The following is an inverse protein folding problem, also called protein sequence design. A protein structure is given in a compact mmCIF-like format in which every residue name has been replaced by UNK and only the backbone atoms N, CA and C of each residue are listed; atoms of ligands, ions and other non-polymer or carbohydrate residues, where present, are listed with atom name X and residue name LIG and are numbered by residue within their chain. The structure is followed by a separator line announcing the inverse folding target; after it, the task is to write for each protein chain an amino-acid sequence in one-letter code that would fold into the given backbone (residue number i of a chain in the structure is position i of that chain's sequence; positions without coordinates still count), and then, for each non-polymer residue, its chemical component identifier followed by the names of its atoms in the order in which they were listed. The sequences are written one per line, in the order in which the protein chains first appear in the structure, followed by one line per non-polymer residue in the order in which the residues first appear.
data_IF_449678824532
#
_entry.id   IF_449678824532
#
_cell.length_a   1.000
_cell.length_b   1.000
_cell.length_c   1.000
_cell.angle_alpha   90.00
_cell.angle_beta   90.00
_cell.angle_gamma   90.00
#
_symmetry.space_group_name_H-M   'P 1'
#
loop_
_entity.id
_entity.type
_entity.pdbx_description
1 polymer ?
#
# COMPACT_ATOMS: atom_id res chain seq x y z
N UNK A 1 -2.75 11.36 -10.50
CA UNK A 1 -4.04 11.90 -10.44
C UNK A 1 -3.81 10.19 -12.12
N UNK A 2 -4.87 9.35 -12.39
CA UNK A 2 -5.08 8.63 -13.15
C UNK A 2 -5.91 8.69 -14.35
N UNK A 3 -5.71 9.01 -15.12
CA UNK A 3 -6.87 9.07 -16.47
C UNK A 3 -7.61 7.89 -16.83
N UNK A 4 -8.31 7.81 -16.17
CA UNK A 4 -9.09 6.09 -16.73
C UNK A 4 -10.87 6.45 -17.59
N UNK A 5 -11.04 7.40 -17.71
CA UNK A 5 -12.15 8.25 -18.44
C UNK A 5 -11.99 7.83 -19.68
N UNK A 6 -13.01 7.35 -20.70
CA UNK A 6 -13.43 7.29 -21.84
C UNK A 6 -13.94 8.32 -22.43
N UNK A 7 -14.95 8.98 -21.54
CA UNK A 7 -15.10 9.90 -21.90
C UNK A 7 -14.35 11.70 -21.19
N UNK A 8 -14.94 12.85 -21.70
CA UNK A 8 -14.53 13.85 -20.43
C UNK A 8 -14.90 13.54 -19.08
N UNK A 9 -14.31 13.65 -18.04
CA UNK A 9 -14.86 13.42 -16.88
C UNK A 9 -14.33 14.77 -15.78
N UNK A 10 -15.05 15.40 -15.24
CA UNK A 10 -14.77 15.78 -13.92
C UNK A 10 -13.95 15.49 -12.93
N UNK A 11 -13.04 15.69 -12.38
CA UNK A 11 -12.01 15.57 -10.97
C UNK A 11 -11.99 16.10 -10.10
N UNK A 12 -11.59 15.94 -8.93
CA UNK A 12 -11.35 16.83 -7.67
C UNK A 12 -10.16 17.11 -7.64
N UNK A 13 -9.04 16.75 -8.35
CA UNK A 13 -7.30 17.09 -7.75
C UNK A 13 -7.45 18.15 -8.96
N UNK A 14 -7.69 17.42 -10.38
CA UNK A 14 -7.05 18.43 -11.62
C UNK A 14 -8.63 19.14 -12.53
N UNK A 15 -9.78 19.19 -11.99
CA UNK A 15 -10.60 19.52 -12.48
C UNK A 15 -11.11 18.90 -14.01
N UNK A 16 -11.59 19.57 -15.29
CA UNK A 16 -11.94 18.73 -16.31
C UNK A 16 -11.06 18.30 -17.02
N UNK A 17 -10.99 16.97 -17.17
CA UNK A 17 -9.88 16.09 -18.14
C UNK A 17 -10.47 15.35 -19.05
N UNK A 18 -10.35 15.64 -20.68
CA UNK A 18 -10.14 14.61 -21.23
C UNK A 18 -10.42 13.29 -21.70
N UNK A 19 -10.67 12.28 -22.31
CA UNK A 19 -11.07 10.96 -22.58
C UNK A 19 -9.55 10.60 -22.67
N UNK A 20 -9.02 9.37 -22.21
CA UNK A 20 -7.45 8.47 -22.48
C UNK A 20 -7.58 8.25 -23.63
N UNK A 21 -7.56 8.42 -24.70
CA UNK A 21 -7.82 7.96 -25.98
C UNK A 21 -7.17 6.26 -26.16
N UNK A 22 -5.68 6.25 -25.04
CA UNK A 22 -5.13 4.67 -25.32
C UNK A 22 -6.23 3.60 -24.66
N UNK A 23 -7.44 4.29 -23.72
CA UNK A 23 -8.44 3.17 -23.62
C UNK A 23 -9.12 3.11 -24.22
N UNK A 24 -9.20 3.34 -25.52
CA UNK A 24 -9.95 2.90 -27.20
C UNK A 24 -11.82 2.10 -26.68
N UNK A 25 -12.31 3.66 -25.92
CA UNK A 25 -13.55 3.14 -25.39
C UNK A 25 -13.42 2.09 -24.03
N UNK A 26 -12.32 1.42 -23.90
CA UNK A 26 -12.86 0.28 -22.41
C UNK A 26 -11.80 0.87 -21.30
N UNK A 27 -12.65 1.72 -20.32
CA UNK A 27 -11.93 1.76 -18.89
C UNK A 27 -11.24 0.33 -18.29
N UNK A 28 -10.27 0.64 -17.76
CA UNK A 28 -9.43 -0.62 -16.88
C UNK A 28 -10.38 -0.62 -15.64
N UNK A 29 -10.02 -2.02 -15.46
CA UNK A 29 -10.42 -2.42 -14.07
C UNK A 29 -9.59 -2.36 -13.40
N UNK A 30 -8.04 -2.62 -13.79
CA UNK A 30 -7.35 -2.67 -12.58
C UNK A 30 -6.10 -1.27 -13.45
N UNK A 31 -5.11 -0.56 -12.53
CA UNK A 31 -4.20 0.57 -13.50
C UNK A 31 -3.16 -0.44 -12.19
N UNK A 32 -2.23 -0.43 -12.67
CA UNK A 32 -0.94 -1.11 -12.34
C UNK A 32 -0.07 -0.15 -12.23
N UNK A 33 0.53 0.45 -11.22
CA UNK A 33 1.88 1.50 -11.79
C UNK A 33 3.19 0.65 -10.91
N UNK A 34 4.35 0.08 -12.07
CA UNK A 34 5.13 -0.18 -11.42
C UNK A 34 6.83 0.75 -11.51
N UNK A 35 6.81 0.50 -10.59
CA UNK A 35 8.36 1.57 -10.20
C UNK A 35 9.48 0.75 -10.81
N UNK A 36 10.16 0.35 -12.00
CA UNK A 36 11.11 0.14 -12.45
C UNK A 36 12.64 0.42 -12.57
N UNK A 37 12.68 1.55 -11.77
CA UNK A 37 14.14 1.93 -11.01
C UNK A 37 14.52 1.67 -10.23
N UNK A 38 15.43 2.72 -9.26
CA UNK A 38 15.84 2.11 -7.67
C UNK A 38 15.36 2.80 -6.51
N UNK A 39 14.47 4.26 -7.07
CA UNK A 39 14.16 5.12 -6.49
C UNK A 39 13.12 4.06 -5.45
N UNK A 40 12.88 4.52 -4.45
CA UNK A 40 11.54 4.51 -3.42
C UNK A 40 10.54 5.03 -3.77
N UNK A 41 8.88 4.62 -3.62
CA UNK A 41 8.05 5.46 -3.72
C UNK A 41 7.48 6.21 -2.64
N UNK A 42 7.32 7.36 -2.31
CA UNK A 42 6.79 8.36 -1.61
C UNK A 42 5.57 8.95 -1.50
N UNK A 43 4.08 8.46 -0.68
CA UNK A 43 2.93 8.73 -0.98
C UNK A 43 2.37 9.43 0.22
N UNK A 44 3.05 10.85 -0.36
CA UNK A 44 2.54 12.13 0.78
C UNK A 44 1.29 13.14 0.07
N UNK A 45 0.46 12.47 -0.61
CA UNK A 45 -0.95 12.82 -0.42
C UNK A 45 -1.99 12.24 -1.38
N UNK A 46 -2.64 13.03 -2.39
CA UNK A 46 -4.06 12.40 -2.92
C UNK A 46 -3.69 11.71 -4.57
N UNK A 47 -3.80 10.09 -4.18
CA UNK A 47 -4.23 9.58 -5.87
C UNK A 47 -5.76 9.31 -6.40
N UNK A 48 -6.21 10.47 -7.20
CA UNK A 48 -7.67 9.96 -7.95
C UNK A 48 -7.40 9.34 -9.21
N UNK A 49 -8.30 8.41 -9.23
CA UNK A 49 -8.64 7.75 -10.67
C UNK A 49 -9.58 8.77 -11.36
N UNK A 50 -9.78 9.28 -12.94
CA UNK A 50 -10.51 9.95 -13.41
C UNK A 50 -11.80 8.89 -13.99
N UNK A 51 -12.71 9.36 -14.31
CA UNK A 51 -13.72 8.51 -14.91
C UNK A 51 -13.87 7.13 -14.70
N UNK A 52 -14.32 6.33 -15.20
CA UNK A 52 -14.70 4.97 -14.22
C UNK A 52 -13.27 4.60 -13.15
N UNK A 53 -14.59 4.53 -12.07
CA UNK A 53 -13.33 3.45 -11.01
C UNK A 53 -12.32 2.56 -11.59
N UNK A 54 -11.54 2.04 -10.49
CA UNK A 54 -10.47 0.97 -10.64
C UNK A 54 -9.86 0.40 -9.38
N UNK A 55 -9.33 -0.66 -9.56
CA UNK A 55 -8.50 -1.04 -8.20
C UNK A 55 -7.24 -0.37 -8.67
N UNK A 56 -6.35 -0.11 -8.49
CA UNK A 56 -5.01 0.44 -8.47
C UNK A 56 -3.83 -0.31 -7.48
N UNK A 57 -2.69 -0.63 -8.40
CA UNK A 57 -1.90 -1.36 -7.25
C UNK A 57 -0.59 -0.12 -7.37
N UNK A 58 0.27 0.04 -6.36
CA UNK A 58 1.42 0.48 -6.51
C UNK A 58 2.64 -0.33 -5.73
N UNK A 59 3.33 -0.98 -7.14
CA UNK A 59 4.60 -2.10 -7.01
C UNK A 59 5.77 -0.97 -6.90
N UNK A 60 6.54 -1.56 -6.21
CA UNK A 60 8.00 -0.73 -5.76
C UNK A 60 8.82 -1.63 -5.07
N UNK A 61 9.68 -2.34 -5.72
CA UNK A 61 10.65 -3.30 -5.09
C UNK A 61 11.37 -2.93 -4.11
N UNK A 62 11.85 -1.14 -4.24
CA UNK A 62 12.58 -0.65 -3.54
C UNK A 62 12.29 -0.18 -1.81
N UNK A 63 10.89 -0.56 -1.93
CA UNK A 63 10.23 0.20 -0.71
C UNK A 63 9.20 0.64 -1.18
N UNK A 64 8.36 1.54 -0.44
CA UNK A 64 7.18 2.33 -0.15
C UNK A 64 6.74 3.37 1.45
N UNK A 65 7.17 4.48 1.14
CA UNK A 65 6.83 5.21 2.29
C UNK A 65 5.43 5.98 1.94
N UNK A 66 4.62 5.86 3.16
CA UNK A 66 3.27 6.61 3.17
C UNK A 66 3.39 7.31 4.28
N UNK A 67 2.89 8.67 3.75
CA UNK A 67 2.83 10.07 4.68
C UNK A 67 2.00 10.74 4.67
N UNK A 68 0.49 10.64 4.41
CA UNK A 68 -0.88 11.32 4.64
C UNK A 68 -1.62 10.76 3.16
N UNK A 69 -1.45 9.89 3.13
CA UNK A 69 -1.99 8.97 1.56
C UNK A 69 -3.44 8.98 1.42
N UNK A 70 -4.33 9.52 0.23
CA UNK A 70 -5.62 9.19 -0.21
C UNK A 70 -5.87 8.75 -0.98
N UNK A 71 -7.23 8.64 -1.36
CA UNK A 71 -7.45 7.83 -2.40
C UNK A 71 -8.65 8.38 -2.77
N UNK A 72 -8.84 9.13 -4.02
CA UNK A 72 -10.31 9.40 -5.05
C UNK A 72 -10.61 8.67 -5.81
N UNK A 73 -11.52 7.90 -5.65
CA UNK A 73 -12.57 7.10 -6.73
C UNK A 73 -11.61 5.67 -7.33
N UNK A 74 -10.98 5.38 -6.35
CA UNK A 74 -10.54 3.91 -6.28
C UNK A 74 -11.10 2.85 -5.50
N UNK A 75 -11.66 2.05 -5.36
CA UNK A 75 -12.08 1.18 -4.84
C UNK A 75 -11.38 0.31 -3.97
N UNK A 76 -10.10 -0.24 -4.44
CA UNK A 76 -9.16 -0.69 -3.92
C UNK A 76 -7.55 -0.06 -4.16
N UNK A 77 -7.06 0.35 -3.06
CA UNK A 77 -5.46 0.53 -3.27
C UNK A 77 -4.62 -0.95 -2.86
N UNK A 78 -3.57 -1.38 -3.57
CA UNK A 78 -2.63 -1.97 -3.19
C UNK A 78 -1.60 -1.79 -3.08
N UNK A 79 -0.60 -1.30 -2.01
CA UNK A 79 1.27 -1.49 -1.98
C UNK A 79 1.61 -2.22 -2.14
N UNK A 80 2.50 -2.64 -3.17
CA UNK A 80 3.40 -4.01 -2.88
C UNK A 80 4.62 -3.82 -3.18
N UNK A 81 5.53 -4.34 -2.81
CA UNK A 81 6.83 -4.38 -2.56
C UNK A 81 7.30 -5.77 -3.68
N UNK A 82 6.76 -6.43 -4.64
CA UNK A 82 7.12 -6.94 -5.62
C UNK A 82 7.07 -6.56 -6.67
N UNK A 83 8.22 -7.52 -7.79
CA UNK A 83 7.59 -6.98 -8.77
C UNK A 83 6.66 -7.57 -9.65
N UNK A 84 5.53 -7.71 -10.24
CA UNK A 84 4.40 -7.93 -10.92
C UNK A 84 5.10 -9.11 -11.94
N UNK A 85 4.22 -9.93 -12.13
CA UNK A 85 4.18 -11.29 -13.25
C UNK A 85 2.98 -10.79 -14.14
N UNK A 86 3.68 -10.50 -15.69
CA UNK A 86 2.44 -10.35 -16.44
C UNK A 86 2.84 -11.41 -17.66
N UNK A 87 1.22 -11.78 -17.90
CA UNK A 87 1.31 -12.97 -19.24
C UNK A 87 1.74 -12.68 -20.04
N UNK A 88 1.46 -13.43 -21.14
CA UNK A 88 1.90 -12.99 -22.29
C UNK A 88 0.44 -12.41 -23.42
N UNK A 89 -1.04 -13.05 -22.77
CA UNK A 89 -2.51 -12.13 -23.00
C UNK A 89 -2.48 -10.73 -22.07
N UNK A 90 -1.73 -10.15 -21.28
CA UNK A 90 -1.56 -8.81 -20.07
C UNK A 90 -1.85 -8.57 -19.34
N UNK A 91 -2.69 -10.35 -18.76
CA UNK A 91 -3.40 -10.82 -17.43
C UNK A 91 -2.41 -10.39 -16.34
N UNK A 92 -2.21 -9.74 -14.99
CA UNK A 92 -1.39 -9.56 -13.76
C UNK A 92 -1.74 -10.99 -12.95
N UNK A 93 -0.57 -11.96 -13.01
CA UNK A 93 -1.19 -13.26 -12.23
C UNK A 93 -0.05 -13.33 -10.64
N UNK A 94 0.33 -12.57 -10.68
CA UNK A 94 1.33 -12.42 -9.32
C UNK A 94 2.55 -11.62 -8.76
N UNK A 95 2.43 -11.46 -7.80
CA UNK A 95 3.91 -10.56 -7.09
C UNK A 95 5.38 -11.12 -6.94
N UNK A 96 5.99 -11.00 -7.20
CA UNK A 96 7.37 -11.95 -6.81
C UNK A 96 8.05 -10.81 -5.85
N UNK A 97 7.79 -10.89 -4.31
CA UNK A 97 8.59 -10.22 -3.63
C UNK A 97 9.67 -10.48 -2.86
N UNK A 98 10.96 -9.70 -3.40
CA UNK A 98 12.34 -9.68 -2.80
C UNK A 98 12.91 -9.04 -2.18
N UNK A 99 12.19 -8.26 -1.57
CA UNK A 99 12.89 -6.92 -0.79
C UNK A 99 11.73 -6.03 -0.70
N UNK A 100 12.38 -4.77 -0.39
CA UNK A 100 11.77 -3.67 -0.27
C UNK A 100 10.90 -3.56 1.42
N UNK A 101 10.41 -2.63 1.97
CA UNK A 101 9.48 -2.41 2.80
C UNK A 101 8.78 -1.63 2.54
N UNK A 102 6.86 -1.10 3.45
CA UNK A 102 6.34 -0.50 3.52
C UNK A 102 6.49 -0.17 4.74
N UNK A 103 6.49 1.52 5.06
CA UNK A 103 7.09 2.19 6.25
C UNK A 103 5.52 3.25 6.31
N UNK A 104 4.62 3.09 6.94
CA UNK A 104 3.74 3.77 7.08
C UNK A 104 4.04 5.46 8.45
N UNK A 105 4.25 6.27 8.15
CA UNK A 105 4.52 7.22 8.95
C UNK A 105 4.08 8.21 8.94
N UNK A 106 3.87 9.85 10.02
CA UNK A 106 3.63 10.87 9.77
C UNK A 106 1.84 10.29 9.86
N UNK A 107 0.99 11.12 9.09
CA UNK A 107 -0.32 11.39 9.20
C UNK A 107 -0.67 10.19 8.66
N UNK A 108 0.10 8.92 7.86
CA UNK A 108 -0.27 7.87 7.84
C UNK A 108 -1.16 7.71 6.81
N UNK A 109 -2.12 7.13 6.31
CA UNK A 109 -3.23 6.98 5.39
C UNK A 109 -4.39 7.82 5.89
N UNK A 110 -5.31 8.70 4.83
CA UNK A 110 -6.09 9.43 5.19
C UNK A 110 -7.56 8.93 5.31
N UNK A 111 -8.56 8.65 6.40
CA UNK A 111 -9.30 8.36 6.47
C UNK A 111 -10.59 9.50 6.07
N UNK A 112 -10.27 10.79 5.81
CA UNK A 112 -11.44 11.31 5.18
C UNK A 112 -11.58 11.34 3.34
N UNK A 113 -10.49 10.31 3.08
CA UNK A 113 -10.54 10.39 1.42
C UNK A 113 -9.97 8.72 1.25
N UNK A 114 -10.88 7.44 2.32
CA UNK A 114 -10.24 6.18 2.06
C UNK A 114 -10.57 5.63 0.73
N UNK A 115 -9.64 4.96 0.31
CA UNK A 115 -10.33 3.84 -0.61
C UNK A 115 -10.98 2.49 0.20
N UNK A 116 -12.23 2.24 -0.57
CA UNK A 116 -12.97 1.18 -0.05
C UNK A 116 -12.09 0.06 0.73
N UNK A 117 -11.41 -0.56 0.02
CA UNK A 117 -10.30 -1.73 1.18
C UNK A 117 -8.20 -0.69 0.50
N UNK A 118 -7.73 -1.26 1.50
CA UNK A 118 -6.37 -1.47 1.23
C UNK A 118 -5.46 -2.53 1.09
N UNK A 119 -4.82 -3.16 0.52
CA UNK A 119 -4.03 -4.28 1.01
C UNK A 119 -2.91 -3.94 1.05
N UNK A 120 -1.82 -4.52 1.93
CA UNK A 120 0.02 -4.41 1.79
C UNK A 120 0.21 -5.66 1.43
N UNK A 121 1.11 -5.96 0.46
CA UNK A 121 1.99 -6.78 0.23
C UNK A 121 3.36 -6.78 0.35
N UNK A 122 4.20 -7.23 1.32
CA UNK A 122 5.66 -6.38 1.01
C UNK A 122 6.35 -7.84 2.17
N UNK A 123 7.32 -8.56 2.04
CA UNK A 123 8.29 -9.15 2.75
C UNK A 123 7.91 -9.13 4.25
N UNK A 124 7.79 -10.18 5.09
CA UNK A 124 7.33 -10.37 5.98
C UNK A 124 8.88 -9.81 7.03
N UNK A 125 8.40 -8.89 8.39
CA UNK A 125 9.52 -8.08 8.82
C UNK A 125 9.54 -9.70 10.08
N UNK A 126 11.32 -9.93 9.81
CA UNK A 126 11.72 -11.18 10.75
C UNK A 126 11.26 -10.82 12.23
N UNK A 127 10.19 -11.96 12.84
CA UNK A 127 9.52 -11.96 14.24
C UNK A 127 10.83 -11.60 15.11
N UNK A 128 10.34 -9.99 15.61
CA UNK A 128 11.42 -9.88 17.17
C UNK A 128 10.80 -10.30 18.08
N UNK A 129 11.39 -11.49 18.34
CA UNK A 129 10.81 -12.44 20.20
C UNK A 129 11.48 -11.53 20.52
N UNK A 130 10.72 -10.78 21.25
CA UNK A 130 11.28 -9.99 22.67
C UNK A 130 11.73 -11.33 23.68
N UNK A 131 12.45 -11.27 24.36
CA UNK A 131 13.02 -12.26 25.23
C UNK A 131 12.08 -11.56 26.40
N UNK A 132 10.92 -13.11 26.75
CA UNK A 132 10.12 -13.15 28.14
C UNK A 132 11.57 -13.12 29.20
N UNK A 133 11.41 -11.58 30.23
CA UNK A 133 12.28 -11.66 31.25
C UNK A 133 11.88 -12.39 32.05
N UNK A 134 12.64 -13.58 33.00
CA UNK A 134 12.46 -14.37 34.25
C UNK A 134 12.43 -13.43 35.31
N UNK A 135 11.43 -12.87 36.02
CA UNK A 135 11.38 -12.33 36.99
C UNK A 135 11.68 -13.42 38.13
N UNK A 136 13.12 -13.11 38.81
CA UNK A 136 13.36 -13.78 40.16
C UNK A 136 12.47 -13.29 40.79
N UNK A 137 11.26 -14.33 41.87
CA UNK A 137 11.09 -13.64 43.09
C UNK A 137 11.85 -13.73 44.32
N UNK A 138 12.34 -12.69 45.49
CA UNK A 138 12.77 -13.36 46.43
C UNK A 138 11.47 -13.76 47.43
N UNK A 139 12.21 -15.36 47.71
CA UNK A 139 11.42 -15.49 48.84
C UNK A 139 11.81 -14.96 50.54
N UNK A 140 10.87 -14.58 51.40
CA UNK A 140 11.02 -13.90 52.15
C UNK A 140 10.26 -15.22 53.81
N UNK A 141 11.26 -15.43 54.75
CA UNK A 141 10.96 -15.83 56.00
C UNK A 141 10.42 -17.39 55.90
N UNK A 142 11.39 -18.42 57.06
CA UNK A 142 10.80 -17.89 58.16
C UNK A 142 12.47 -18.71 59.15
N UNK A 143 12.55 -17.49 60.24
CA UNK A 143 13.48 -18.67 60.82
C UNK A 143 12.62 -19.55 62.14
N UNK A 144 12.97 -20.46 62.28
CA UNK A 144 12.09 -20.99 64.01
C UNK A 144 13.33 -20.93 65.11
N UNK A 145 12.56 -20.13 66.39
CA UNK A 145 12.93 -20.02 67.28
C UNK A 145 13.15 -21.42 68.53
N UNK A 146 14.17 -21.48 69.16
CA UNK A 146 15.00 -22.03 70.33
C UNK A 146 13.35 -23.52 70.84
N UNK A 147 14.22 -24.14 71.18
CA UNK A 147 13.63 -24.95 72.94
C UNK A 147 15.00 -25.08 72.83
#
# INVERSE_FOLDING_TARGET
MLNNATQTAQTTLAGTVQANANLQGKAASLILNEVTGTGRTNLNGTLEVAGTKAAVVIANPNGITVNGFGAINADRISLVTGRPTIDADGSLTSFRVTGGDIQIQGEGIREDRPASKLDLMTRAAPNQRRPLGRRNQPHHRRQPNRL
#
